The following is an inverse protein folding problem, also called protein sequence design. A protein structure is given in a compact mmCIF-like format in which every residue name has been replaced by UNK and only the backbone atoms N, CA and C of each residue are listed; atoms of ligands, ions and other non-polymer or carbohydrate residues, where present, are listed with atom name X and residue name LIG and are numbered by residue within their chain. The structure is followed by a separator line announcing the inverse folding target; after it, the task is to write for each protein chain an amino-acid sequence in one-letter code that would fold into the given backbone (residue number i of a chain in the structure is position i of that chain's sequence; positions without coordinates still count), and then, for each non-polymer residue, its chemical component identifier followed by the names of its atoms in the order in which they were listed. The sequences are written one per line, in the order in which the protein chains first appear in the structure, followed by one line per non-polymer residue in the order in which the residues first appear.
data_IF_317618501358
#
_entry.id   IF_317618501358
#
_cell.length_a   1.000
_cell.length_b   1.000
_cell.length_c   1.000
_cell.angle_alpha   90.00
_cell.angle_beta   90.00
_cell.angle_gamma   90.00
#
_symmetry.space_group_name_H-M   'P 1'
#
loop_
_entity.id
_entity.type
_entity.pdbx_description
1 polymer ?
#
# COMPACT_ATOMS: atom_id res chain seq x y z
N UNK A 1 -1.83 13.33 16.68
CA UNK A 1 -1.60 13.41 14.83
C UNK A 1 -2.72 13.54 14.61
N UNK A 2 -3.26 14.41 13.17
CA UNK A 2 -4.67 14.63 12.84
C UNK A 2 -4.97 13.52 12.43
N UNK A 3 -6.11 13.03 12.20
CA UNK A 3 -6.88 11.78 11.28
C UNK A 3 -8.44 12.48 10.76
N UNK A 4 -8.97 12.53 9.64
CA UNK A 4 -10.05 13.18 8.67
C UNK A 4 -10.32 11.49 8.27
N UNK A 5 -11.46 11.54 8.44
CA UNK A 5 -12.39 10.49 7.98
C UNK A 5 -13.67 11.32 6.79
N UNK A 6 -13.05 11.18 5.97
CA UNK A 6 -13.82 11.90 3.96
C UNK A 6 -14.26 10.21 2.76
N UNK A 7 -14.91 10.60 2.21
CA UNK A 7 -15.58 10.13 1.03
C UNK A 7 -15.48 10.28 -0.04
N UNK A 8 -15.32 9.77 -1.05
CA UNK A 8 -15.33 9.82 -2.47
C UNK A 8 -15.56 8.67 -3.35
N UNK A 9 -16.59 9.11 -4.02
CA UNK A 9 -17.69 8.52 -5.20
C UNK A 9 -18.08 6.43 -4.13
N UNK A 10 -18.54 6.88 -3.16
CA UNK A 10 -18.90 5.73 -2.41
C UNK A 10 -17.52 5.20 -1.35
N UNK A 11 -16.75 5.36 -1.87
CA UNK A 11 -15.49 4.66 -1.09
C UNK A 11 -15.21 5.30 0.38
N UNK A 12 -14.94 5.30 1.34
CA UNK A 12 -14.97 5.88 2.45
C UNK A 12 -13.64 6.08 2.58
N UNK A 13 -12.84 7.21 3.02
CA UNK A 13 -11.08 6.48 3.87
C UNK A 13 -10.77 7.36 4.84
N UNK A 14 -9.56 6.62 5.81
CA UNK A 14 -9.60 7.84 7.14
C UNK A 14 -8.09 8.95 6.26
N UNK A 15 -7.87 9.90 6.21
CA UNK A 15 -6.51 10.62 6.01
C UNK A 15 -5.75 11.25 6.91
N UNK A 16 -4.42 10.53 7.23
CA UNK A 16 -3.89 10.64 8.55
C UNK A 16 -2.76 11.80 7.90
N UNK A 17 -2.96 12.96 8.72
CA UNK A 17 -1.96 14.08 8.45
C UNK A 17 -0.59 13.97 8.72
N UNK A 18 0.27 14.89 8.24
CA UNK A 18 1.93 14.42 8.65
C UNK A 18 1.95 15.26 10.05
N UNK A 19 2.55 14.78 10.96
CA UNK A 19 2.68 15.70 12.11
C UNK A 19 2.69 16.88 12.43
N UNK A 20 3.39 17.29 11.55
CA UNK A 20 3.89 19.10 11.13
C UNK A 20 3.38 19.48 10.38
N UNK A 21 2.12 19.00 9.74
CA UNK A 21 1.29 19.71 8.86
C UNK A 21 1.29 21.67 8.67
N UNK A 22 1.83 21.63 7.47
CA UNK A 22 1.47 23.41 7.43
C UNK A 22 0.96 23.60 5.94
N UNK A 23 -0.36 24.51 6.26
CA UNK A 23 -0.94 24.71 4.75
C UNK A 23 0.32 25.42 3.63
N UNK A 24 -0.36 25.06 2.73
CA UNK A 24 1.02 25.33 1.25
C UNK A 24 2.52 24.74 0.92
N UNK A 25 2.92 23.94 1.75
CA UNK A 25 3.48 22.86 1.90
C UNK A 25 3.22 21.73 0.99
N UNK A 26 4.00 21.13 0.46
CA UNK A 26 3.47 19.65 -0.35
C UNK A 26 4.91 18.62 0.33
N UNK A 27 4.00 17.03 0.82
CA UNK A 27 4.53 16.22 1.54
C UNK A 27 4.26 14.66 0.81
N UNK A 28 4.82 13.80 0.67
CA UNK A 28 4.78 12.25 0.74
C UNK A 28 2.93 11.86 1.00
N UNK A 29 3.25 11.26 -0.19
CA UNK A 29 1.46 10.55 0.40
C UNK A 29 1.90 8.94 -0.04
N UNK A 30 1.38 8.13 0.80
CA UNK A 30 1.08 6.75 1.33
C UNK A 30 -0.60 6.67 0.56
N UNK A 31 -0.27 6.12 -0.27
CA UNK A 31 -1.71 4.76 0.02
C UNK A 31 -1.68 3.19 0.04
N UNK A 32 -2.29 3.18 1.18
CA UNK A 32 -2.43 1.72 1.81
C UNK A 32 -3.74 0.95 1.79
N UNK A 33 -3.67 -0.02 1.03
CA UNK A 33 -4.81 -1.14 1.03
C UNK A 33 -4.83 -2.08 1.85
N UNK A 34 -5.69 -2.08 2.74
CA UNK A 34 -6.07 -3.68 3.36
C UNK A 34 -6.29 -4.41 3.04
N UNK A 35 -6.05 -5.53 4.18
CA UNK A 35 -6.61 -7.46 3.64
C UNK A 35 -8.22 -7.73 4.17
N UNK A 36 -8.40 -8.49 3.60
CA UNK A 36 -9.88 -8.84 3.43
C UNK A 36 -10.55 -8.95 4.96
N UNK A 37 -9.44 -9.02 5.98
CA UNK A 37 -9.98 -8.54 7.26
C UNK A 37 -10.62 -7.49 8.00
N UNK A 38 -10.48 -6.69 7.45
CA UNK A 38 -10.39 -4.89 7.25
C UNK A 38 -12.00 -4.30 6.44
N UNK A 39 -12.57 -5.26 5.71
CA UNK A 39 -13.07 -4.85 5.09
C UNK A 39 -14.75 -3.81 5.30
N UNK A 40 -15.40 -3.23 5.41
CA UNK A 40 -16.13 -2.55 5.84
C UNK A 40 -16.76 -0.88 5.48
N UNK A 41 -17.16 -0.11 6.21
CA UNK A 41 -17.68 0.90 5.89
C UNK A 41 -17.83 2.23 6.95
N UNK A 42 -16.97 1.73 8.29
CA UNK A 42 -17.48 2.50 9.06
C UNK A 42 -15.85 2.05 10.24
N UNK A 43 -15.01 2.12 9.36
CA UNK A 43 -14.05 2.21 10.39
C UNK A 43 -13.25 1.01 11.27
N UNK A 44 -14.52 0.39 11.94
CA UNK A 44 -14.31 -0.68 13.19
C UNK A 44 -12.95 -1.19 13.04
N UNK A 45 -13.13 -1.78 12.08
CA UNK A 45 -12.20 -3.44 12.15
C UNK A 45 -10.66 -2.49 11.89
N UNK A 46 -9.95 -1.28 11.82
CA UNK A 46 -9.01 -0.23 11.41
C UNK A 46 -8.40 -0.36 12.78
N UNK A 47 -8.85 -0.45 14.11
CA UNK A 47 -8.44 -0.74 15.60
C UNK A 47 -7.46 -1.37 15.29
N UNK A 48 -6.91 -2.38 14.65
CA UNK A 48 -6.02 -3.42 14.59
C UNK A 48 -5.13 -3.30 13.58
N UNK A 49 -5.37 -2.11 12.85
CA UNK A 49 -4.59 -1.83 11.51
C UNK A 49 -2.90 -1.97 11.94
N UNK A 50 -2.06 -2.94 11.54
CA UNK A 50 -0.71 -2.42 11.67
C UNK A 50 0.00 -1.02 11.24
N UNK A 51 -0.37 -0.80 10.00
CA UNK A 51 -0.32 0.40 9.39
C UNK A 51 -0.73 1.89 10.33
N UNK A 52 -1.85 1.70 10.44
CA UNK A 52 -2.57 2.68 11.64
C UNK A 52 -2.09 2.55 12.68
N UNK A 53 -1.78 1.35 13.50
CA UNK A 53 -1.15 1.48 14.70
C UNK A 53 0.15 2.33 14.76
N UNK A 54 1.28 1.73 14.09
CA UNK A 54 2.28 2.70 13.13
C UNK A 54 2.34 4.03 13.45
N UNK A 55 1.48 4.39 12.55
CA UNK A 55 0.99 6.13 12.18
C UNK A 55 1.29 7.06 13.42
N UNK A 56 0.65 6.19 14.66
CA UNK A 56 0.23 6.86 15.72
C UNK A 56 1.35 7.28 16.25
N UNK A 57 2.18 6.12 16.70
CA UNK A 57 3.66 6.12 17.36
C UNK A 57 4.41 7.82 17.02
N UNK A 58 5.29 8.28 17.88
CA UNK A 58 6.42 9.57 17.76
C UNK A 58 6.98 9.23 16.80
N UNK A 59 7.79 8.08 16.75
CA UNK A 59 8.93 8.01 15.94
C UNK A 59 8.65 7.02 14.85
N UNK A 60 7.55 7.07 14.32
CA UNK A 60 6.65 6.64 13.07
C UNK A 60 7.76 7.19 12.03
N UNK A 61 8.19 6.26 11.11
CA UNK A 61 8.81 6.56 9.64
C UNK A 61 7.84 7.75 8.76
N UNK A 62 6.52 7.59 9.14
CA UNK A 62 5.67 7.71 7.73
C UNK A 62 5.02 9.46 8.64
N UNK A 63 5.61 9.51 10.24
CA UNK A 63 4.66 10.95 10.92
C UNK A 63 5.15 12.11 9.44
N UNK A 64 6.13 12.09 8.73
CA UNK A 64 5.74 13.37 7.54
C UNK A 64 5.16 12.93 6.60
N UNK A 65 4.69 12.14 6.11
CA UNK A 65 3.77 11.94 5.08
C UNK A 65 2.39 11.59 5.18
N UNK A 66 1.39 12.25 4.19
CA UNK A 66 -0.41 11.75 4.06
C UNK A 66 -0.33 10.59 3.93
N UNK A 67 -0.73 9.69 5.01
CA UNK A 67 -1.18 8.10 4.70
C UNK A 67 -2.69 8.06 4.77
N UNK A 68 -3.46 7.97 3.31
CA UNK A 68 -4.32 7.23 2.94
C UNK A 68 -4.62 6.19 2.84
N UNK A 69 -6.08 5.78 3.74
CA UNK A 69 -6.29 4.38 3.83
C UNK A 69 -8.35 4.31 3.65
N UNK A 70 -8.58 3.51 1.86
CA UNK A 70 -9.57 3.64 1.75
C UNK A 70 -10.09 2.30 2.38
N UNK A 71 -11.25 1.87 2.64
CA UNK A 71 -11.85 1.17 3.62
C UNK A 71 -12.52 0.33 2.37
N UNK A 72 -12.35 -0.88 1.95
CA UNK A 72 -13.44 -1.69 0.84
C UNK A 72 -14.73 -1.80 1.81
N UNK A 73 -15.85 -1.62 0.88
CA UNK A 73 -17.05 -1.94 1.08
C UNK A 73 -17.66 -3.36 0.68
N UNK A 74 -16.93 -3.98 -0.60
CA UNK A 74 -17.48 -5.00 -1.24
C UNK A 74 -16.53 -6.12 -0.80
N UNK A 75 -16.73 -7.22 -1.61
CA UNK A 75 -16.39 -8.48 -1.05
C UNK A 75 -14.75 -8.50 -2.03
N UNK A 76 -14.36 -7.44 -2.72
CA UNK A 76 -12.94 -7.06 -3.18
C UNK A 76 -12.45 -6.02 -3.60
N UNK A 77 -11.36 -5.48 -3.58
CA UNK A 77 -11.54 -4.29 -4.17
C UNK A 77 -11.42 -4.45 -5.62
N UNK A 78 -11.50 -5.55 -6.36
CA UNK A 78 -12.19 -5.40 -8.04
C UNK A 78 -13.19 -5.21 -8.18
N UNK A 79 -14.38 -5.25 -6.94
CA UNK A 79 -15.64 -5.16 -7.56
C UNK A 79 -15.57 -3.22 -6.94
N UNK A 80 -15.14 -2.61 -7.17
CA UNK A 80 -14.87 -1.11 -6.69
C UNK A 80 -13.98 -0.79 -7.42
N UNK A 81 -13.07 -1.54 -8.16
CA UNK A 81 -11.60 -1.06 -8.86
C UNK A 81 -11.61 0.20 -9.67
N UNK A 82 -13.07 1.12 -10.72
CA UNK A 82 -13.29 1.74 -10.96
C UNK A 82 -13.01 3.12 -10.14
N UNK A 83 -13.78 3.15 -9.12
CA UNK A 83 -13.80 4.04 -8.36
C UNK A 83 -12.54 4.43 -7.20
N UNK A 84 -11.93 3.23 -7.29
CA UNK A 84 -10.23 3.35 -6.19
C UNK A 84 -9.55 3.79 -7.26
N UNK A 85 -9.79 3.66 -8.55
CA UNK A 85 -8.82 4.10 -10.03
C UNK A 85 -8.85 5.80 -9.86
N UNK A 86 -10.13 6.24 -9.17
CA UNK A 86 -10.87 7.71 -9.98
C UNK A 86 -10.24 8.07 -8.34
N UNK A 87 -10.40 7.47 -6.91
CA UNK A 87 -9.85 7.86 -5.82
C UNK A 87 -8.72 8.19 -5.54
N UNK A 88 -7.86 7.29 -6.37
CA UNK A 88 -6.10 7.48 -6.45
C UNK A 88 -5.71 8.32 -7.11
N UNK A 89 -6.57 8.97 -8.43
CA UNK A 89 -6.17 10.06 -9.44
C UNK A 89 -6.21 11.62 -8.52
N UNK A 90 -7.68 11.42 -7.71
CA UNK A 90 -8.04 12.09 -6.86
C UNK A 90 -6.96 12.45 -5.52
N UNK A 91 -6.45 12.26 -4.67
CA UNK A 91 -5.63 12.03 -3.96
C UNK A 91 -4.18 12.34 -4.40
N UNK A 92 -3.95 11.89 -5.78
CA UNK A 92 -2.49 12.37 -6.50
C UNK A 92 -2.55 13.88 -6.56
N UNK A 93 -3.70 14.67 -6.86
CA UNK A 93 -3.94 15.79 -7.71
C UNK A 93 -3.92 16.58 -6.62
N UNK A 94 -3.69 16.44 -4.82
CA UNK A 94 -4.41 17.32 -4.23
C UNK A 94 -2.92 18.19 -3.92
N UNK A 95 -3.24 19.35 -3.61
CA UNK A 95 -2.19 20.48 -3.65
C UNK A 95 -1.05 20.74 -3.14
N UNK A 96 -1.36 19.56 -1.42
CA UNK A 96 -0.65 19.04 -0.48
C UNK A 96 0.46 18.43 -0.82
N UNK A 97 0.62 17.45 -1.73
CA UNK A 97 0.83 16.25 -2.71
C UNK A 97 2.27 16.33 -3.24
N UNK A 98 3.49 16.29 -2.77
CA UNK A 98 4.46 15.61 -3.04
C UNK A 98 4.23 14.61 -4.37
N UNK A 99 4.00 14.90 -5.55
CA UNK A 99 3.78 14.09 -6.08
C UNK A 99 4.91 13.61 -6.94
N UNK A 100 6.07 13.26 -6.36
CA UNK A 100 7.58 12.91 -7.12
C UNK A 100 7.56 11.95 -5.69
N UNK A 101 7.06 11.49 -5.04
CA UNK A 101 7.19 11.29 -3.51
C UNK A 101 5.49 10.11 -3.33
N UNK A 102 4.47 10.06 -4.09
CA UNK A 102 3.46 9.39 -4.02
C UNK A 102 3.76 7.68 -3.78
N UNK A 103 3.21 7.21 -3.07
CA UNK A 103 3.91 5.87 -2.38
C UNK A 103 2.82 5.00 -2.55
N UNK A 104 3.03 3.68 -2.59
CA UNK A 104 1.91 2.57 -2.36
C UNK A 104 2.38 1.43 -1.39
N UNK A 105 1.06 0.88 -0.63
CA UNK A 105 1.34 -0.56 0.28
C UNK A 105 -0.17 -1.02 0.32
N UNK A 106 0.15 -2.30 0.27
CA UNK A 106 -1.06 -3.20 0.35
C UNK A 106 -0.62 -4.70 1.15
N UNK A 107 -1.94 -4.61 1.70
CA UNK A 107 -1.54 -6.40 2.61
C UNK A 107 -2.59 -7.50 1.64
N UNK A 108 -2.21 -8.72 1.56
CA UNK A 108 -3.40 -9.38 1.10
C UNK A 108 -4.03 -8.73 0.12
N UNK A 109 -5.55 -9.26 0.07
CA UNK A 109 -6.45 -8.89 -1.27
C UNK A 109 -5.87 -7.19 -1.35
N UNK A 110 -5.22 -6.58 -0.60
CA UNK A 110 -4.79 -5.05 -0.75
C UNK A 110 -3.58 -4.91 -2.07
N UNK A 111 -3.10 -6.54 -1.25
CA UNK A 111 -1.83 -6.63 -1.83
C UNK A 111 -2.14 -6.86 -3.68
N UNK A 112 -2.90 -7.65 -3.68
CA UNK A 112 -3.53 -7.85 -5.30
C UNK A 112 -3.95 -6.82 -5.89
N UNK A 113 -5.00 -5.47 -4.93
CA UNK A 113 -5.48 -5.02 -5.51
C UNK A 113 -4.29 -2.93 -5.60
N UNK A 114 -2.75 -3.36 -5.02
CA UNK A 114 -2.41 -2.26 -5.36
C UNK A 114 -1.11 -2.58 -6.56
N UNK A 115 -0.95 -4.00 -6.47
CA UNK A 115 0.05 -4.04 -7.65
C UNK A 115 -0.94 -3.57 -8.95
N UNK A 116 -2.50 -3.89 -9.33
CA UNK A 116 -3.16 -3.82 -10.28
C UNK A 116 -3.25 -2.67 -10.27
N UNK A 117 -3.77 -1.60 -9.28
CA UNK A 117 -3.73 0.20 -9.19
C UNK A 117 -2.25 0.60 -9.91
N UNK A 118 -1.03 0.09 -8.92
CA UNK A 118 0.56 0.48 -9.92
C UNK A 118 0.60 0.28 -11.65
N UNK A 119 -0.14 -1.14 -11.71
CA UNK A 119 0.34 -1.47 -13.05
C UNK A 119 -0.51 -0.60 -14.17
N UNK A 120 -2.04 0.05 -13.38
CA UNK A 120 -3.22 0.77 -14.00
C UNK A 120 -2.35 2.06 -13.96
N UNK A 121 -1.79 2.56 -13.53
CA UNK A 121 -1.33 3.61 -12.91
C UNK A 121 0.44 4.06 -13.09
N UNK A 122 0.81 3.52 -13.91
CA UNK A 122 2.26 3.36 -13.87
C UNK A 122 2.79 4.42 -13.42
N UNK A 123 2.95 6.02 -14.18
CA UNK A 123 3.57 7.05 -13.73
C UNK A 123 3.34 7.84 -12.88
N UNK A 124 2.44 7.12 -11.96
CA UNK A 124 2.06 7.81 -10.59
C UNK A 124 2.87 7.96 -9.38
N UNK A 125 3.59 6.20 -9.05
CA UNK A 125 4.44 5.95 -8.15
C UNK A 125 5.49 5.72 -8.06
N UNK A 126 6.28 6.70 -7.05
CA UNK A 126 7.13 6.65 -6.87
C UNK A 126 8.19 4.92 -6.26
N UNK A 127 7.59 4.35 -4.92
CA UNK A 127 8.10 3.43 -4.65
C UNK A 127 6.68 2.34 -4.05
N UNK A 128 6.96 1.60 -3.74
CA UNK A 128 5.70 0.68 -2.82
C UNK A 128 6.02 -0.68 -2.07
N UNK A 129 5.47 -0.89 -1.62
CA UNK A 129 5.19 -2.31 -0.64
C UNK A 129 4.09 -3.31 -1.02
N UNK A 130 4.41 -4.28 -0.81
CA UNK A 130 3.79 -5.21 -1.10
C UNK A 130 3.29 -6.53 -0.17
N UNK A 131 2.92 -7.12 0.67
CA UNK A 131 3.10 -7.78 1.76
C UNK A 131 1.76 -8.72 1.52
N UNK A 132 2.43 -9.84 1.33
CA UNK A 132 1.26 -11.13 0.97
C UNK A 132 0.28 -11.73 0.07
N UNK A 133 0.43 -10.70 -0.96
CA UNK A 133 -0.43 -10.81 -2.09
C UNK A 133 0.34 -11.02 -3.48
N UNK A 134 -0.76 -10.93 -4.38
CA UNK A 134 -0.24 -11.38 -5.68
C UNK A 134 -0.52 -10.87 -6.63
N UNK A 135 -0.46 -10.97 -7.93
CA UNK A 135 -1.02 -10.84 -9.06
C UNK A 135 -0.55 -11.11 -10.58
N UNK A 136 -1.23 -10.41 -11.62
CA UNK A 136 -1.26 -10.93 -12.63
C UNK A 136 0.62 -10.41 -13.44
N UNK A 137 1.31 -11.92 -13.40
CA UNK A 137 2.73 -11.61 -13.21
C UNK A 137 2.81 -11.88 -14.63
N UNK A 138 1.92 -12.19 -15.90
CA UNK A 138 2.71 -11.77 -17.02
C UNK A 138 2.25 -10.24 -17.31
N UNK A 139 1.49 -9.81 -16.72
CA UNK A 139 1.59 -8.02 -16.90
C UNK A 139 2.30 -7.53 -16.22
N UNK A 140 3.17 -7.74 -15.20
CA UNK A 140 3.82 -7.34 -14.21
C UNK A 140 5.12 -6.80 -14.45
N UNK A 141 5.71 -6.53 -15.61
CA UNK A 141 6.69 -6.08 -16.41
C UNK A 141 6.52 -4.60 -16.57
N UNK A 142 4.99 -4.36 -16.57
CA UNK A 142 4.68 -2.26 -16.33
C UNK A 142 4.77 -1.79 -15.16
N UNK A 143 5.50 -2.66 -14.17
CA UNK A 143 5.73 -2.18 -13.03
C UNK A 143 7.57 -1.96 -12.90
N UNK A 144 8.13 -1.89 -14.22
CA UNK A 144 9.49 -2.07 -14.26
C UNK A 144 10.29 -0.39 -13.90
N UNK A 145 9.23 0.22 -13.90
CA UNK A 145 10.34 1.79 -12.93
C UNK A 145 9.76 2.09 -11.85
N UNK A 146 8.92 1.09 -11.11
CA UNK A 146 8.48 1.32 -9.66
C UNK A 146 9.33 0.30 -8.49
N UNK A 147 10.33 0.88 -8.03
CA UNK A 147 11.50 0.18 -7.04
C UNK A 147 9.79 -0.45 -6.20
N UNK A 148 10.34 -1.86 -5.89
CA UNK A 148 9.55 -2.28 -4.95
C UNK A 148 9.81 -3.14 -3.97
N UNK A 149 9.36 -3.11 -2.60
CA UNK A 149 9.85 -4.32 -1.73
C UNK A 149 8.39 -5.32 -1.71
N UNK A 150 8.48 -6.45 -2.00
CA UNK A 150 7.72 -7.69 -1.89
C UNK A 150 8.00 -8.49 -0.52
N UNK A 151 7.15 -8.77 0.34
CA UNK A 151 7.52 -9.82 1.58
C UNK A 151 5.90 -11.08 1.56
N UNK A 152 6.83 -12.09 2.06
CA UNK A 152 5.89 -13.22 1.86
C UNK A 152 5.93 -13.98 3.10
N UNK A 153 5.57 -14.61 3.64
CA UNK A 153 5.50 -16.13 4.71
C UNK A 153 5.56 -17.44 3.64
N UNK A 154 6.97 -18.06 4.19
CA UNK A 154 6.72 -19.20 3.36
C UNK A 154 5.87 -20.05 3.72
N UNK A 155 5.39 -20.26 4.12
CA UNK A 155 4.26 -21.13 4.52
C UNK A 155 2.87 -20.81 4.84
N UNK A 156 2.58 -19.82 3.67
CA UNK A 156 1.28 -19.15 3.79
C UNK A 156 0.06 -19.73 3.16
N UNK A 157 -0.27 -20.07 3.79
CA UNK A 157 -1.64 -21.37 3.35
C UNK A 157 -2.91 -20.71 2.56
N UNK A 158 -2.78 -19.10 2.32
CA UNK A 158 -4.07 -18.58 2.10
C UNK A 158 -3.01 -17.81 0.70
N UNK A 159 -2.25 -17.25 0.09
CA UNK A 159 -1.82 -16.90 -0.55
C UNK A 159 -0.36 -17.28 -1.25
N UNK A 160 -0.10 -18.20 -1.78
CA UNK A 160 0.71 -18.95 -2.37
C UNK A 160 2.31 -18.14 -2.37
N UNK A 161 3.10 -18.57 -1.81
CA UNK A 161 4.43 -17.87 -1.76
C UNK A 161 5.07 -17.88 -3.17
N UNK A 162 4.71 -18.36 -4.00
CA UNK A 162 4.68 -18.69 -5.24
C UNK A 162 4.01 -17.14 -6.55
N UNK A 163 3.14 -16.51 -5.48
CA UNK A 163 2.73 -14.96 -5.92
C UNK A 163 3.34 -14.37 -6.34
N UNK A 164 4.04 -14.09 -5.09
CA UNK A 164 5.24 -12.86 -4.81
C UNK A 164 6.63 -13.70 -5.45
N UNK A 165 7.34 -14.34 -6.15
CA UNK A 165 8.13 -15.14 -6.65
C UNK A 165 7.97 -14.78 -8.02
N UNK A 166 7.35 -15.23 -8.35
CA UNK A 166 6.51 -14.71 -10.02
C UNK A 166 6.09 -13.41 -10.41
N UNK A 167 5.64 -12.50 -9.54
CA UNK A 167 5.66 -11.07 -9.43
C UNK A 167 7.20 -10.25 -9.56
N UNK A 168 8.09 -10.70 -8.66
CA UNK A 168 9.40 -10.02 -8.26
C UNK A 168 10.38 -10.42 -9.66
N UNK A 169 10.24 -12.09 -10.19
CA UNK A 169 10.89 -12.26 -11.51
C UNK A 169 10.90 -11.58 -12.57
N UNK A 170 9.15 -11.18 -12.86
CA UNK A 170 9.11 -10.30 -14.01
C UNK A 170 9.01 -9.21 -14.21
N UNK A 171 8.87 -9.12 -12.92
CA UNK A 171 9.36 -7.30 -12.70
C UNK A 171 11.03 -6.78 -13.13
N UNK A 172 11.95 -7.67 -12.39
CA UNK A 172 13.04 -7.78 -12.86
C UNK A 172 13.38 -8.47 -14.02
N UNK A 173 12.86 -9.16 -15.09
CA UNK A 173 13.06 -9.76 -16.03
C UNK A 173 12.64 -8.73 -16.96
N UNK A 174 12.17 -7.69 -16.69
CA UNK A 174 11.60 -6.50 -17.73
C UNK A 174 12.30 -5.27 -17.11
N UNK A 175 13.63 -5.30 -16.17
CA UNK A 175 14.20 -4.33 -16.06
C UNK A 175 13.71 -3.49 -15.07
N UNK A 176 13.09 -4.51 -14.20
CA UNK A 176 12.48 -3.07 -13.18
C UNK A 176 13.38 -3.45 -11.13
N UNK A 177 13.24 -3.25 -10.32
CA UNK A 177 14.22 -3.38 -9.30
C UNK A 177 12.71 -3.82 -8.27
N UNK A 178 12.50 -5.52 -7.84
CA UNK A 178 11.59 -5.96 -7.32
C UNK A 178 12.87 -6.63 -5.80
N UNK A 179 12.94 -6.21 -4.87
CA UNK A 179 13.54 -6.98 -4.06
C UNK A 179 12.48 -8.24 -3.24
N UNK A 180 13.08 -8.64 -3.40
CA UNK A 180 11.69 -10.12 -2.57
C UNK A 180 12.48 -10.90 -1.53
N UNK A 181 11.63 -10.46 0.12
CA UNK A 181 11.94 -11.05 1.34
C UNK A 181 10.73 -12.12 1.48
N UNK A 182 11.10 -13.28 1.35
CA UNK A 182 10.17 -14.60 2.35
C UNK A 182 10.83 -14.58 3.68
N UNK A 183 9.80 -15.31 4.12
CA UNK A 183 10.04 -14.81 5.61
C UNK A 183 9.83 -17.19 6.07
N UNK A 184 10.99 -17.78 6.49
CA UNK A 184 10.76 -18.93 6.43
C UNK A 184 10.03 -19.70 7.46
N UNK A 185 9.52 -19.22 8.47
CA UNK A 185 8.88 -19.38 9.50
C UNK A 185 7.37 -18.54 9.74
N UNK A 186 7.15 -17.82 8.79
CA UNK A 186 5.92 -17.13 8.85
C UNK A 186 4.72 -17.92 8.01
N UNK A 187 3.44 -17.74 8.04
CA UNK A 187 1.84 -17.94 7.41
C UNK A 187 1.88 -16.54 6.36
N UNK A 188 0.10 -16.94 6.38
CA UNK A 188 -0.21 -15.32 5.69
C UNK A 188 -0.01 -14.34 6.66
N UNK A 189 0.16 -14.02 7.72
CA UNK A 189 0.37 -13.12 8.52
C UNK A 189 1.52 -12.33 8.99
N UNK A 190 2.19 -12.15 7.82
CA UNK A 190 3.81 -11.39 7.36
C UNK A 190 3.92 -10.04 7.78
N UNK A 191 2.56 -9.47 7.93
CA UNK A 191 2.87 -8.02 7.88
C UNK A 191 3.29 -7.35 9.42
N UNK A 192 3.17 -7.95 10.48
CA UNK A 192 3.84 -7.27 11.48
C UNK A 192 5.60 -6.82 10.93
N UNK A 193 6.28 -8.65 10.75
CA UNK A 193 7.25 -8.58 10.14
C UNK A 193 8.38 -7.16 9.09
N UNK A 194 7.05 -7.10 8.39
CA UNK A 194 7.11 -6.37 7.31
C UNK A 194 7.19 -4.98 7.57
N UNK A 195 6.19 -4.53 8.54
CA UNK A 195 6.01 -3.37 8.46
C UNK A 195 6.63 -2.87 9.93
N UNK A 196 6.68 -3.45 11.08
CA UNK A 196 7.44 -3.14 12.04
C UNK A 196 8.92 -3.16 12.05
N UNK A 197 9.24 -3.56 10.82
CA UNK A 197 10.60 -3.34 10.58
C UNK A 197 11.02 -1.77 9.98
N UNK A 198 11.11 -1.07 10.67
CA UNK A 198 11.30 0.52 9.95
C UNK A 198 11.99 1.05 9.15
N UNK A 199 13.26 0.12 9.03
CA UNK A 199 14.05 0.13 7.51
C UNK A 199 13.53 -0.07 5.86
N UNK A 200 12.42 -0.71 6.59
CA UNK A 200 10.95 -1.16 5.44
C UNK A 200 10.50 0.07 5.09
N UNK A 201 9.86 1.19 6.09
CA UNK A 201 9.20 2.27 5.91
C UNK A 201 9.97 3.23 5.63
N UNK A 202 11.16 3.21 6.21
CA UNK A 202 11.93 4.55 6.08
C UNK A 202 12.98 4.21 4.37
N UNK A 203 12.81 3.33 3.74
CA UNK A 203 13.64 2.80 2.28
C UNK A 203 12.34 3.59 1.76
N UNK A 204 10.91 3.26 1.88
CA UNK A 204 9.56 3.76 1.27
C UNK A 204 9.94 4.97 1.34
N UNK A 205 9.58 5.95 2.57
CA UNK A 205 9.90 7.46 1.92
C UNK A 205 11.02 8.06 2.16
N UNK A 206 12.12 7.89 1.94
CA UNK A 206 13.15 8.07 1.19
C UNK A 206 13.15 8.11 0.02
#
# INVERSE_FOLDING_TARGET
MKIDQREFQGIRYLVCYPKDYQEGKKYPLLLHLHGAGSRGNDFSAFDESVVLNIIKKEDSPLSNCFVVIPQCHADTWFDIFGDLLSLVKEIYNWPCVDQSKFLASGISMGGYAIYQVMMSLNTLFHKGIVCCGGGMYWNAGRLWNIPLRIFHGQNDPVVKVEEAIWMAERINESGGNAALMIFPDCEHNCWDNTYLNYDNLEWLVR
#
